data_IF_691315750092
#
_entry.id   IF_691315750092
#
_cell.length_a   1.000
_cell.length_b   1.000
_cell.length_c   1.000
_cell.angle_alpha   90.00
_cell.angle_beta   90.00
_cell.angle_gamma   90.00
#
_symmetry.space_group_name_H-M   'P 1'
#
loop_
_entity.id
_entity.type
_entity.pdbx_description
1 polymer ?
#
# COMPACT_ATOMS: atom_id res chain seq x y z
N UNK A 1 -10.21 -4.98 -3.21
CA UNK A 1 -11.20 -6.11 -4.29
C UNK A 1 -10.45 -7.01 -4.42
N UNK A 2 -10.80 -8.09 -4.92
CA UNK A 2 -10.60 -10.07 -5.00
C UNK A 2 -9.39 -9.59 -6.64
N UNK A 3 -8.36 -9.36 -6.76
CA UNK A 3 -7.65 -9.87 -8.16
C UNK A 3 -7.70 -11.26 -8.56
N UNK A 4 -9.09 -11.40 -9.08
CA UNK A 4 -9.49 -12.62 -9.48
C UNK A 4 -8.63 -13.44 -10.51
N UNK A 5 -7.52 -12.79 -11.11
CA UNK A 5 -6.92 -13.49 -12.19
C UNK A 5 -5.36 -13.81 -11.35
N UNK A 6 -5.42 -13.62 -10.39
CA UNK A 6 -3.30 -13.87 -9.62
C UNK A 6 -4.44 -15.39 -9.15
N UNK A 7 -3.58 -16.47 -9.18
CA UNK A 7 -3.50 -17.88 -8.41
C UNK A 7 -4.88 -18.72 -9.00
N UNK A 8 -5.18 -19.43 -8.18
CA UNK A 8 -6.53 -20.75 -8.08
C UNK A 8 -7.72 -19.87 -8.44
N UNK A 9 -7.99 -18.60 -7.81
CA UNK A 9 -9.22 -17.98 -7.93
C UNK A 9 -9.78 -18.40 -6.32
N UNK A 10 -9.06 -19.12 -5.41
CA UNK A 10 -9.34 -19.33 -4.05
C UNK A 10 -9.32 -18.09 -3.50
N UNK A 11 -9.57 -17.19 -2.99
CA UNK A 11 -9.55 -16.42 -1.64
C UNK A 11 -9.35 -16.55 -0.70
N UNK A 12 -9.53 -17.77 -0.14
CA UNK A 12 -8.67 -18.26 1.08
C UNK A 12 -7.32 -18.30 1.58
N UNK A 13 -6.89 -18.02 0.42
CA UNK A 13 -5.33 -18.86 -0.10
C UNK A 13 -4.65 -17.87 0.75
N UNK A 14 -3.21 -18.04 1.56
CA UNK A 14 -2.54 -17.48 2.23
C UNK A 14 -1.44 -16.59 1.00
N UNK A 15 -0.93 -17.35 0.16
CA UNK A 15 -0.34 -16.58 -0.91
C UNK A 15 -0.89 -15.16 -2.02
N UNK A 16 -2.31 -15.28 -2.30
CA UNK A 16 -3.34 -14.52 -2.53
C UNK A 16 -3.10 -13.61 -1.54
N UNK A 17 -4.06 -13.63 -0.34
CA UNK A 17 -4.23 -12.62 0.58
C UNK A 17 -2.93 -11.66 0.67
N UNK A 18 -1.91 -12.03 0.64
CA UNK A 18 -0.73 -11.76 0.76
C UNK A 18 -0.28 -10.61 -0.05
N UNK A 19 -0.15 -11.17 -1.54
CA UNK A 19 -0.35 -10.62 -2.53
C UNK A 19 -1.48 -9.43 -2.96
N UNK A 20 -2.62 -9.63 -2.72
CA UNK A 20 -3.75 -8.79 -2.40
C UNK A 20 -3.35 -7.47 -1.52
N UNK A 21 -2.95 -7.57 -0.47
CA UNK A 21 -2.58 -6.76 0.77
C UNK A 21 -1.20 -5.76 -0.03
N UNK A 22 -0.50 -6.28 -0.71
CA UNK A 22 0.62 -5.47 -1.36
C UNK A 22 0.38 -4.78 -2.63
N UNK A 23 -0.74 -5.36 -3.44
CA UNK A 23 -1.13 -4.53 -4.59
C UNK A 23 -1.93 -3.31 -4.07
N UNK A 24 -3.01 -3.56 -2.63
CA UNK A 24 -3.83 -2.98 -2.01
C UNK A 24 -2.96 -1.74 -1.36
N UNK A 25 -1.15 -1.81 -0.84
CA UNK A 25 -0.34 -1.09 -0.30
C UNK A 25 0.09 -0.11 -1.39
N UNK A 26 0.28 -0.68 -2.31
CA UNK A 26 0.99 0.03 -3.44
C UNK A 26 0.05 0.74 -4.62
N UNK A 27 -1.51 0.55 -4.29
CA UNK A 27 -2.42 1.77 -4.57
C UNK A 27 -2.60 2.66 -3.44
N UNK A 28 -2.15 2.44 -2.57
CA UNK A 28 -2.31 3.74 -1.74
C UNK A 28 -1.13 4.38 -1.94
N UNK A 29 -0.46 4.05 -1.74
CA UNK A 29 1.20 4.66 -2.55
C UNK A 29 1.00 5.18 -3.45
N UNK A 30 0.69 5.05 -4.38
CA UNK A 30 0.41 5.82 -5.75
C UNK A 30 -0.42 7.15 -5.66
N UNK A 31 -1.72 6.79 -5.03
CA UNK A 31 -2.41 7.71 -4.36
C UNK A 31 -1.58 9.23 -3.81
N UNK A 32 -0.99 8.71 -2.90
CA UNK A 32 -0.29 9.60 -1.92
C UNK A 32 1.02 10.33 -3.09
N UNK A 33 1.32 9.54 -3.58
CA UNK A 33 2.46 10.14 -4.31
C UNK A 33 1.86 11.07 -5.32
N UNK A 34 0.83 11.07 -6.05
CA UNK A 34 0.03 11.49 -6.90
C UNK A 34 -0.90 12.90 -6.06
N UNK A 35 -1.10 12.93 -4.60
CA UNK A 35 -1.44 13.97 -4.19
C UNK A 35 -0.21 14.44 -3.41
N UNK A 36 0.60 14.19 -3.35
CA UNK A 36 2.03 15.34 -2.79
C UNK A 36 2.75 16.08 -3.95
N UNK A 37 2.74 15.04 -5.16
CA UNK A 37 3.11 15.70 -6.38
C UNK A 37 2.38 16.84 -6.95
N UNK A 38 1.12 16.40 -7.01
CA UNK A 38 0.28 17.53 -7.81
C UNK A 38 0.39 18.64 -6.48
N UNK A 39 0.65 18.29 -4.88
CA UNK A 39 0.41 19.60 -4.19
C UNK A 39 1.33 20.52 -4.31
N UNK A 40 2.83 19.99 -4.28
CA UNK A 40 4.11 20.59 -5.08
C UNK A 40 3.96 21.28 -6.34
N UNK A 41 3.11 20.55 -7.35
CA UNK A 41 2.96 21.65 -8.56
C UNK A 41 2.62 22.60 -8.50
N UNK A 42 0.82 22.47 -7.69
CA UNK A 42 -0.02 23.97 -7.40
C UNK A 42 0.82 24.57 -6.04
N UNK A 43 2.00 24.35 -5.61
CA UNK A 43 2.73 25.52 -4.72
C UNK A 43 3.78 25.95 -5.58
N UNK A 44 4.29 25.46 -6.90
CA UNK A 44 4.86 26.42 -7.61
C UNK A 44 4.08 27.44 -8.59
N UNK A 45 3.08 27.24 -8.73
CA UNK A 45 2.05 28.15 -9.16
C UNK A 45 1.29 28.96 -8.28
N UNK A 46 2.22 29.13 -7.18
CA UNK A 46 1.89 30.21 -5.95
C UNK A 46 0.64 30.09 -5.37
N UNK A 47 -0.12 28.70 -5.61
CA UNK A 47 -0.97 28.45 -4.42
C UNK A 47 -0.51 27.40 -3.34
N UNK A 48 -0.40 28.58 -1.80
CA UNK A 48 0.27 28.05 -0.74
C UNK A 48 -0.79 27.01 -0.05
N UNK A 49 -0.72 26.18 0.60
CA UNK A 49 -1.55 24.71 1.40
C UNK A 49 -0.77 25.02 2.87
N UNK A 50 -0.76 26.36 3.63
CA UNK A 50 0.24 26.19 4.85
C UNK A 50 -0.33 24.56 5.51
N UNK A 51 -1.49 23.57 5.72
CA UNK A 51 -1.63 22.48 6.27
C UNK A 51 -1.37 21.57 5.26
N UNK A 52 -1.28 21.16 4.95
CA UNK A 52 -0.92 20.41 3.49
C UNK A 52 0.04 19.05 4.16
N UNK A 53 1.72 20.03 4.86
CA UNK A 53 2.91 19.33 5.29
C UNK A 53 2.15 18.27 5.98
N UNK A 54 1.60 18.69 7.48
CA UNK A 54 0.83 18.03 8.26
C UNK A 54 -0.01 16.80 7.97
N UNK A 55 -0.53 17.42 6.96
CA UNK A 55 -1.29 15.93 6.07
C UNK A 55 -0.73 15.23 5.86
N UNK A 56 0.33 15.23 5.26
CA UNK A 56 1.25 14.32 4.06
C UNK A 56 2.38 13.83 5.27
N UNK A 57 2.80 14.31 6.16
CA UNK A 57 3.26 13.68 7.21
C UNK A 57 2.47 12.28 8.48
N UNK A 58 0.83 12.62 8.29
CA UNK A 58 0.09 11.96 9.35
C UNK A 58 0.02 10.64 8.10
N UNK A 59 -0.34 11.19 6.84
CA UNK A 59 -0.43 9.70 5.90
C UNK A 59 0.62 9.15 5.54
N UNK A 60 2.01 9.71 5.83
CA UNK A 60 3.09 9.13 5.38
C UNK A 60 3.49 7.62 6.36
N UNK A 61 2.62 8.26 7.96
CA UNK A 61 2.81 7.46 9.10
C UNK A 61 1.97 5.90 8.65
N UNK A 62 0.86 6.43 8.28
CA UNK A 62 -0.05 5.81 8.15
C UNK A 62 0.27 4.67 7.00
N UNK A 63 1.31 4.71 5.90
CA UNK A 63 1.64 4.09 5.22
C UNK A 63 2.17 3.29 5.40
N UNK A 64 3.55 3.93 6.64
CA UNK A 64 4.72 3.20 7.23
C UNK A 64 3.86 2.12 7.57
N UNK A 65 3.00 1.72 8.79
CA UNK A 65 2.09 0.85 9.64
C UNK A 65 1.35 -0.08 8.62
N UNK A 66 0.62 0.34 7.40
CA UNK A 66 0.17 -0.36 6.47
C UNK A 66 1.61 -1.40 5.77
N UNK A 67 2.57 -1.15 6.02
CA UNK A 67 3.81 -1.39 5.06
C UNK A 67 4.13 -2.30 6.19
N UNK A 68 4.34 -2.29 7.22
CA UNK A 68 4.98 -3.24 8.29
C UNK A 68 3.84 -4.49 8.75
N UNK A 69 2.33 -3.98 8.25
CA UNK A 69 0.90 -4.91 8.56
C UNK A 69 1.69 -5.68 7.08
N UNK A 70 1.74 -5.14 6.21
CA UNK A 70 2.13 -6.35 5.14
C UNK A 70 3.01 -7.10 5.43
N UNK A 71 4.46 -6.69 5.54
CA UNK A 71 5.64 -7.42 6.06
C UNK A 71 5.34 -8.31 7.13
N UNK A 72 4.29 -8.17 8.14
CA UNK A 72 4.21 -9.31 9.34
C UNK A 72 3.59 -10.52 8.88
N UNK A 73 2.43 -9.85 7.75
CA UNK A 73 1.45 -11.04 7.48
C UNK A 73 2.13 -11.81 5.58
N UNK A 74 2.92 -11.64 6.14
CA UNK A 74 4.26 -12.59 5.15
C UNK A 74 3.56 -14.53 5.31
N UNK A 75 3.66 -14.74 4.28
CA UNK A 75 3.06 -16.40 5.06
C UNK A 75 4.36 -16.65 4.71
N UNK A 76 4.84 -17.35 5.67
CA UNK A 76 5.89 -18.22 5.89
C UNK A 76 5.91 -19.41 4.89
N UNK A 77 6.92 -19.76 4.44
CA UNK A 77 6.80 -20.95 3.41
C UNK A 77 6.15 -22.30 4.08
N UNK A 78 5.30 -22.58 3.39
CA UNK A 78 4.67 -24.04 4.08
C UNK A 78 5.25 -25.27 3.18
N UNK A 79 6.54 -24.97 2.95
CA UNK A 79 7.20 -25.79 2.30
C UNK A 79 8.51 -26.61 3.25
N UNK A 80 7.97 -27.22 4.06
CA UNK A 80 8.59 -28.27 5.17
C UNK A 80 7.55 -28.82 5.80
N UNK A 81 6.69 -29.12 4.88
CA UNK A 81 5.61 -30.43 5.32
C UNK A 81 5.68 -31.26 3.96
N UNK A 82 7.24 -31.31 3.11
CA UNK A 82 7.15 -32.89 2.50
C UNK A 82 8.55 -33.23 2.39
N UNK A 83 9.41 -33.81 3.58
CA UNK A 83 9.93 -34.55 3.90
C UNK A 83 10.02 -35.40 5.01
#
# INVERSE_FOLDING_TARGET
MPIKWYGNGDLEDPIYKHFSRIVNFVIHCMIFTAVVSGTWLLKEIKYEMAFFNNFAIFWSILLASHLIFVIIKKPRDLEKQST
#
